data_IF_362856727587
#
_entry.id   IF_362856727587
#
_cell.length_a   1.000
_cell.length_b   1.000
_cell.length_c   1.000
_cell.angle_alpha   90.00
_cell.angle_beta   90.00
_cell.angle_gamma   90.00
#
_symmetry.space_group_name_H-M   'P 1'
#
loop_
_entity.id
_entity.type
_entity.pdbx_description
1 polymer ?
#
# COMPACT_ATOMS: atom_id res chain seq x y z
N UNK A 1 -9.62 -5.46 -1.75
CA UNK A 1 -9.52 -4.43 -2.07
C UNK A 1 -10.93 -4.04 -3.60
N UNK A 2 -11.80 -3.74 -3.47
CA UNK A 2 -12.51 -3.54 -4.33
C UNK A 2 -12.43 -2.27 -5.39
N UNK A 3 -11.17 -2.58 -6.58
CA UNK A 3 -11.12 -1.15 -7.48
C UNK A 3 -11.57 -1.70 -8.59
N UNK A 4 -11.67 -0.83 -9.64
CA UNK A 4 -12.16 -1.53 -10.99
C UNK A 4 -10.70 -1.77 -12.10
N UNK A 5 -10.77 -2.62 -12.89
CA UNK A 5 -9.78 -3.12 -13.52
C UNK A 5 -8.89 -1.30 -13.95
N UNK A 6 -9.90 -0.44 -14.77
CA UNK A 6 -9.43 0.91 -15.19
C UNK A 6 -8.68 1.41 -14.35
N UNK A 7 -9.37 1.74 -12.82
CA UNK A 7 -8.67 2.42 -11.60
C UNK A 7 -7.11 1.75 -11.65
N UNK A 8 -7.07 0.43 -11.41
CA UNK A 8 -6.04 0.08 -11.15
C UNK A 8 -5.14 -0.01 -11.97
N UNK A 9 -5.59 0.00 -13.27
CA UNK A 9 -4.45 0.44 -14.35
C UNK A 9 -3.81 1.58 -14.45
N UNK A 10 -4.39 2.70 -14.02
CA UNK A 10 -4.49 4.03 -13.97
C UNK A 10 -3.03 4.55 -13.15
N UNK A 11 -3.64 3.91 -11.77
CA UNK A 11 -3.00 3.93 -10.82
C UNK A 11 -1.27 2.89 -10.54
N UNK A 12 -1.30 1.83 -11.41
CA UNK A 12 0.17 1.12 -11.48
C UNK A 12 1.11 2.21 -12.25
N UNK A 13 0.09 2.51 -13.45
CA UNK A 13 0.91 3.63 -14.22
C UNK A 13 1.96 4.75 -13.95
N UNK A 14 1.09 4.99 -12.81
CA UNK A 14 1.39 6.51 -12.18
C UNK A 14 2.70 6.06 -10.96
N UNK A 15 2.23 4.89 -10.70
CA UNK A 15 3.16 4.04 -9.35
C UNK A 15 4.58 3.96 -9.87
N UNK A 16 4.24 3.46 -11.54
CA UNK A 16 5.46 3.27 -12.45
C UNK A 16 6.18 4.31 -12.64
N UNK A 17 5.83 5.54 -13.18
CA UNK A 17 6.25 6.68 -13.44
C UNK A 17 6.97 7.39 -12.45
N UNK A 18 6.99 6.99 -11.55
CA UNK A 18 7.20 7.85 -9.80
C UNK A 18 8.57 6.62 -9.95
N UNK A 19 8.38 5.38 -10.45
CA UNK A 19 9.90 4.61 -10.23
C UNK A 19 9.25 3.89 -8.47
N UNK A 20 8.32 3.92 -8.15
CA UNK A 20 7.66 3.17 -6.80
C UNK A 20 7.64 1.76 -7.11
N UNK A 21 6.50 1.09 -8.70
CA UNK A 21 6.70 -0.39 -8.92
C UNK A 21 7.12 -0.43 -10.40
N UNK A 22 7.60 -1.69 -10.67
CA UNK A 22 7.90 -1.70 -12.25
C UNK A 22 7.28 -2.82 -12.62
N UNK A 23 6.62 -3.22 -14.11
CA UNK A 23 6.01 -4.23 -14.65
C UNK A 23 6.71 -4.90 -15.83
N UNK A 24 7.01 -5.80 -15.35
CA UNK A 24 6.96 -6.57 -17.01
C UNK A 24 6.12 -7.45 -17.58
N UNK A 25 5.81 -7.91 -18.57
CA UNK A 25 4.87 -8.15 -19.64
C UNK A 25 5.09 -9.40 -19.65
N UNK A 26 4.54 -10.38 -19.42
CA UNK A 26 4.37 -11.81 -19.35
C UNK A 26 3.41 -12.15 -20.69
N UNK A 27 3.20 -12.37 -22.21
CA UNK A 27 2.45 -12.80 -23.14
C UNK A 27 1.61 -11.40 -22.74
N UNK A 28 -0.28 -12.18 -21.96
CA UNK A 28 -1.35 -11.52 -22.02
C UNK A 28 -1.45 -10.51 -20.64
N UNK A 29 -0.03 -10.82 -19.41
CA UNK A 29 -0.20 -10.43 -18.16
C UNK A 29 0.83 -9.47 -17.83
N UNK A 30 0.74 -8.67 -16.73
CA UNK A 30 1.88 -8.04 -16.12
C UNK A 30 2.20 -8.89 -14.89
N UNK A 31 3.55 -8.90 -14.31
CA UNK A 31 4.18 -9.12 -13.28
C UNK A 31 4.81 -7.57 -12.60
N UNK A 32 4.11 -7.27 -11.46
CA UNK A 32 4.01 -6.03 -10.95
C UNK A 32 4.92 -6.35 -9.86
N UNK A 33 6.14 -5.39 -9.47
CA UNK A 33 6.95 -5.32 -8.38
C UNK A 33 7.40 -4.46 -7.91
N UNK A 34 7.29 -4.36 -6.19
CA UNK A 34 7.66 -3.24 -5.72
C UNK A 34 9.64 -2.90 -6.23
N UNK A 35 9.93 -1.51 -6.34
CA UNK A 35 11.43 -1.22 -6.68
C UNK A 35 11.84 -0.97 -4.87
N UNK A 36 13.07 -1.03 -4.81
CA UNK A 36 13.84 -0.87 -3.61
C UNK A 36 12.80 0.86 -3.42
N UNK A 37 12.96 1.53 -3.80
CA UNK A 37 12.34 2.98 -3.60
C UNK A 37 10.71 2.25 -3.34
N UNK A 38 10.05 1.54 -3.81
CA UNK A 38 8.60 1.06 -3.28
C UNK A 38 8.69 0.13 -1.88
N UNK A 39 9.67 -0.03 -1.60
CA UNK A 39 9.86 -1.09 -0.77
C UNK A 39 9.95 -0.19 0.31
N UNK A 40 11.19 0.90 0.41
CA UNK A 40 11.32 2.25 1.17
C UNK A 40 9.92 3.00 1.50
N UNK A 41 9.52 3.06 0.81
CA UNK A 41 7.69 3.88 1.18
C UNK A 41 6.91 3.23 1.60
N UNK A 42 7.25 1.92 1.64
CA UNK A 42 6.11 1.35 2.12
C UNK A 42 6.64 0.92 3.54
N UNK A 43 7.51 0.96 4.32
CA UNK A 43 7.99 0.95 5.45
C UNK A 43 7.92 2.10 5.82
N UNK A 44 7.81 3.27 5.09
CA UNK A 44 7.30 4.37 6.27
C UNK A 44 5.83 4.65 6.17
N UNK A 45 5.30 4.36 5.27
CA UNK A 45 3.50 4.46 5.47
C UNK A 45 3.59 3.48 6.37
N UNK A 46 3.89 2.23 6.74
CA UNK A 46 3.70 1.26 8.12
C UNK A 46 4.06 1.70 9.39
N UNK A 47 5.38 2.34 9.29
CA UNK A 47 5.71 3.20 10.06
C UNK A 47 4.40 4.40 10.61
N UNK A 48 4.18 4.96 10.01
CA UNK A 48 3.00 6.32 10.20
C UNK A 48 1.80 5.53 10.65
N UNK A 49 1.09 4.46 9.80
CA UNK A 49 0.49 3.87 9.96
C UNK A 49 0.19 3.66 11.74
N UNK A 50 1.43 2.67 11.98
CA UNK A 50 1.37 1.81 13.39
C UNK A 50 1.74 3.65 14.15
N UNK A 51 2.03 4.62 14.14
CA UNK A 51 2.07 5.61 14.88
C UNK A 51 0.28 6.17 15.37
N UNK A 52 -0.14 6.37 13.94
CA UNK A 52 -1.40 6.66 13.93
C UNK A 52 -2.56 5.77 14.63
N UNK A 53 -2.59 4.60 14.66
CA UNK A 53 -3.34 3.72 15.32
C UNK A 53 -2.68 4.01 17.02
N UNK A 54 -1.98 3.83 17.66
CA UNK A 54 -1.23 3.80 18.81
C UNK A 54 -1.57 5.24 19.10
N UNK A 55 -1.90 6.60 18.64
CA UNK A 55 -2.92 7.81 18.64
C UNK A 55 -3.88 7.51 18.73
N UNK A 56 -4.67 7.20 17.95
CA UNK A 56 -6.55 7.05 18.01
C UNK A 56 -6.84 6.09 19.06
N UNK A 57 -6.35 5.29 19.41
CA UNK A 57 -6.50 4.34 20.59
C UNK A 57 -5.58 4.36 22.00
N UNK A 58 -4.82 5.68 22.12
CA UNK A 58 -4.45 5.36 23.25
C UNK A 58 -5.19 5.95 24.68
N UNK A 59 -6.43 6.49 24.22
CA UNK A 59 -7.39 6.56 25.42
C UNK A 59 -8.24 5.28 25.53
N UNK A 60 -8.55 4.08 24.61
CA UNK A 60 -9.13 2.98 24.44
C UNK A 60 -7.89 1.97 25.10
N UNK A 61 -8.98 0.87 26.25
CA UNK A 61 -8.35 -0.02 26.86
C UNK A 61 -8.01 -1.18 25.46
N UNK A 62 -7.37 -2.63 25.56
CA UNK A 62 -7.54 -3.53 24.50
C UNK A 62 -8.77 -3.96 24.62
N UNK A 63 -9.66 -4.05 25.40
CA UNK A 63 -10.77 -5.29 25.29
C UNK A 63 -12.14 -3.72 24.03
N UNK A 64 -12.14 -2.99 24.34
CA UNK A 64 -12.65 -2.32 23.04
C UNK A 64 -12.18 -1.85 21.94
N UNK A 65 -10.52 -2.47 22.08
CA UNK A 65 -10.21 -2.45 20.77
C UNK A 65 -10.74 -3.59 19.28
N UNK A 66 -11.09 -4.52 20.51
CA UNK A 66 -11.29 -6.04 19.55
C UNK A 66 -12.61 -6.08 19.15
N UNK A 67 -13.55 -5.30 19.69
CA UNK A 67 -14.53 -5.37 19.23
C UNK A 67 -15.18 -4.57 17.67
N UNK A 68 -14.03 -3.76 17.60
CA UNK A 68 -14.29 -2.79 16.34
C UNK A 68 -14.17 -3.95 14.91
#
# INVERSE_FOLDING_TARGET
MKVSKATASKVLRSLENKGIVERERRGKTYLVRLTNKGLELLEEISKAGKELDEKIFAEMSVDERIVL
#
